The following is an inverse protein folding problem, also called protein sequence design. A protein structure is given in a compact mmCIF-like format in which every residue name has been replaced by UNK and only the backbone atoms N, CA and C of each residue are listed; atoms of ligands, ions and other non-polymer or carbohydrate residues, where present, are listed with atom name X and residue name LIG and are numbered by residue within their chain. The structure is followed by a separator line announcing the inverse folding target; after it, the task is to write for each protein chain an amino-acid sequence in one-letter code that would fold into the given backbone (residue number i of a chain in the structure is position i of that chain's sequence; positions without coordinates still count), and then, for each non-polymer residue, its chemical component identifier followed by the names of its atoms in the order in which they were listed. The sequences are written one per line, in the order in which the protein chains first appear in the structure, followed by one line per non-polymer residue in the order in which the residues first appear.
data_IF_384732269339
#
_entry.id   IF_384732269339
#
_cell.length_a   1.000
_cell.length_b   1.000
_cell.length_c   1.000
_cell.angle_alpha   90.00
_cell.angle_beta   90.00
_cell.angle_gamma   90.00
#
_symmetry.space_group_name_H-M   'P 1'
#
loop_
_entity.id
_entity.type
_entity.pdbx_description
1 polymer ?
#
# COMPACT_ATOMS: atom_id res chain seq x y z
N UNK A 1 4.87 26.95 -0.74
CA UNK A 1 4.60 25.70 0.86
C UNK A 1 2.97 26.53 1.45
N UNK A 2 2.84 25.09 1.65
CA UNK A 2 1.09 25.18 2.50
C UNK A 2 2.14 25.28 3.52
N UNK A 3 1.06 25.51 4.70
CA UNK A 3 1.35 25.64 6.22
C UNK A 3 1.66 23.94 7.36
N UNK A 4 1.26 23.05 5.97
CA UNK A 4 1.47 21.90 6.58
C UNK A 4 3.04 21.72 6.05
N UNK A 5 3.36 22.18 4.75
CA UNK A 5 5.19 21.58 4.58
C UNK A 5 5.76 22.77 4.49
N UNK A 6 5.64 24.04 5.46
CA UNK A 6 6.39 24.74 6.00
C UNK A 6 6.61 23.69 7.93
N UNK A 7 5.78 22.95 8.22
CA UNK A 7 5.86 22.29 9.51
C UNK A 7 6.61 21.13 9.66
N UNK A 8 5.88 20.71 8.81
CA UNK A 8 7.14 19.52 8.43
C UNK A 8 8.78 19.45 7.82
N UNK A 9 9.02 20.55 7.34
CA UNK A 9 10.46 21.11 6.87
C UNK A 9 11.14 21.80 8.40
N UNK A 10 10.45 22.49 9.05
CA UNK A 10 10.59 23.13 10.17
C UNK A 10 11.26 21.94 11.17
N UNK A 11 10.29 20.94 11.22
CA UNK A 11 10.42 19.87 11.97
C UNK A 11 11.59 19.08 11.93
N UNK A 12 12.34 18.79 10.14
CA UNK A 12 13.40 18.29 9.93
C UNK A 12 14.48 19.06 10.31
N UNK A 13 14.31 20.28 9.92
CA UNK A 13 15.46 21.55 9.99
C UNK A 13 15.93 21.17 11.88
N UNK A 14 14.67 21.52 12.99
CA UNK A 14 15.06 21.11 14.10
C UNK A 14 15.54 19.88 14.83
N UNK A 15 15.41 18.36 13.71
CA UNK A 15 16.22 17.20 14.23
C UNK A 15 17.56 17.50 13.35
N UNK A 16 17.97 18.18 12.20
CA UNK A 16 19.00 18.62 11.81
C UNK A 16 20.18 18.88 12.78
N UNK A 17 19.55 19.93 13.36
CA UNK A 17 20.61 20.93 14.53
C UNK A 17 20.46 19.90 15.51
N UNK A 18 19.67 18.67 16.24
CA UNK A 18 19.89 18.35 17.46
C UNK A 18 20.97 16.77 17.24
N UNK A 19 20.82 16.55 15.60
CA UNK A 19 21.93 15.55 15.26
C UNK A 19 23.51 16.03 15.64
N UNK A 20 23.99 15.39 16.73
CA UNK A 20 25.44 15.54 16.72
C UNK A 20 26.08 14.24 16.36
N UNK A 21 26.85 13.90 15.39
CA UNK A 21 27.48 12.95 14.65
C UNK A 21 29.28 12.87 15.13
N UNK A 22 29.58 12.41 16.08
CA UNK A 22 30.88 12.55 16.52
C UNK A 22 31.83 11.73 15.98
N UNK A 23 31.59 10.75 14.81
CA UNK A 23 32.38 10.34 14.07
C UNK A 23 32.34 10.14 12.15
N UNK A 24 31.98 11.35 11.99
CA UNK A 24 32.16 11.31 10.50
C UNK A 24 33.12 10.88 9.90
N UNK A 25 32.82 10.22 8.65
CA UNK A 25 33.75 9.46 7.84
C UNK A 25 34.41 10.62 7.35
N UNK A 26 35.58 10.79 7.23
CA UNK A 26 36.22 12.02 6.58
C UNK A 26 36.44 11.74 4.78
N UNK A 27 36.57 11.04 4.17
CA UNK A 27 35.71 10.48 3.05
C UNK A 27 35.10 11.21 2.31
N UNK A 28 33.70 10.41 3.59
CA UNK A 28 32.66 11.06 2.86
C UNK A 28 32.22 12.30 3.14
N UNK A 29 33.02 13.16 4.44
CA UNK A 29 32.54 14.72 4.28
C UNK A 29 33.16 15.34 3.44
N UNK A 30 34.43 14.74 2.58
CA UNK A 30 35.26 15.49 2.18
C UNK A 30 34.65 15.72 0.12
N UNK A 31 34.02 13.94 -0.26
CA UNK A 31 33.06 13.96 -1.22
C UNK A 31 31.58 14.97 -1.10
N UNK A 32 31.36 14.75 0.16
CA UNK A 32 29.75 15.95 -0.02
C UNK A 32 30.47 17.52 0.40
N UNK A 33 31.47 18.10 1.15
CA UNK A 33 31.14 19.23 0.89
C UNK A 33 32.14 19.63 -0.16
N UNK A 34 32.86 18.89 -1.12
CA UNK A 34 32.70 18.76 -2.67
C UNK A 34 32.06 19.06 -3.57
N UNK A 35 30.56 18.10 -3.17
CA UNK A 35 30.08 18.30 -4.36
C UNK A 35 28.66 19.17 -4.08
N UNK A 36 28.22 19.75 -2.84
CA UNK A 36 27.82 20.33 -2.38
C UNK A 36 28.36 22.25 -2.37
N UNK A 37 29.44 22.46 -2.45
CA UNK A 37 30.10 23.59 -3.01
C UNK A 37 30.05 23.82 -4.98
N UNK A 38 29.65 22.88 -5.34
CA UNK A 38 29.30 22.68 -6.63
C UNK A 38 27.62 22.87 -7.47
N UNK A 39 27.38 22.81 -6.19
CA UNK A 39 26.00 22.91 -6.29
C UNK A 39 24.91 23.76 -5.50
N UNK A 40 25.31 25.43 -5.26
CA UNK A 40 24.72 25.85 -4.23
C UNK A 40 23.10 25.80 -3.99
N UNK A 41 22.35 25.09 -4.40
CA UNK A 41 20.64 24.85 -3.89
C UNK A 41 21.13 23.30 -3.60
N UNK A 42 22.11 22.74 -3.28
CA UNK A 42 22.01 21.31 -2.62
C UNK A 42 21.01 21.04 -1.29
N UNK A 43 21.67 22.15 -0.40
CA UNK A 43 20.46 21.83 0.87
C UNK A 43 19.23 22.14 0.74
N UNK A 44 18.71 23.02 -0.35
CA UNK A 44 17.40 22.69 -1.30
C UNK A 44 16.60 21.54 -1.37
N UNK A 45 17.79 20.89 -2.66
CA UNK A 45 17.10 19.39 -3.05
C UNK A 45 17.11 18.35 -1.99
N UNK A 46 18.56 18.48 -0.82
CA UNK A 46 18.47 17.28 -0.17
C UNK A 46 17.73 17.39 0.83
N UNK A 47 16.99 18.65 1.90
CA UNK A 47 15.53 18.65 2.27
C UNK A 47 14.46 18.54 1.48
N UNK A 48 14.31 18.76 0.16
CA UNK A 48 13.10 18.29 -0.43
C UNK A 48 12.94 16.47 -0.66
N UNK A 49 14.04 16.14 -1.00
CA UNK A 49 14.22 14.52 -1.11
C UNK A 49 13.74 13.68 0.11
N UNK A 50 14.80 14.22 1.50
CA UNK A 50 14.44 13.85 2.63
C UNK A 50 12.80 13.71 3.47
N UNK A 51 11.83 14.76 3.25
CA UNK A 51 10.92 14.82 3.08
C UNK A 51 10.37 13.97 2.21
N UNK A 52 10.52 13.67 1.30
CA UNK A 52 9.58 12.69 0.49
C UNK A 52 9.75 11.30 0.74
N UNK A 53 11.34 11.12 1.50
CA UNK A 53 11.48 9.88 1.88
C UNK A 53 10.64 9.22 3.12
N UNK A 54 10.52 10.58 3.94
CA UNK A 54 10.22 10.49 5.65
C UNK A 54 8.46 10.18 5.29
N UNK A 55 7.69 10.73 4.07
CA UNK A 55 6.48 10.79 3.93
C UNK A 55 6.14 8.91 3.10
N UNK A 56 7.15 8.83 2.41
CA UNK A 56 6.75 7.52 1.73
C UNK A 56 7.24 6.68 2.95
N UNK A 57 8.15 6.40 3.80
CA UNK A 57 8.61 5.67 4.52
C UNK A 57 6.95 5.45 5.63
N UNK A 58 6.72 6.51 6.45
CA UNK A 58 5.62 6.73 6.38
C UNK A 58 4.29 5.72 6.10
N UNK A 59 4.09 6.44 5.08
CA UNK A 59 2.95 5.52 3.89
C UNK A 59 3.14 3.96 4.04
N UNK A 60 4.64 3.39 3.61
CA UNK A 60 4.72 2.03 3.97
C UNK A 60 4.78 1.45 5.04
N UNK A 61 5.04 2.02 6.38
CA UNK A 61 4.61 1.87 7.55
C UNK A 61 3.04 1.81 7.71
N UNK A 62 2.04 2.61 7.77
CA UNK A 62 0.85 2.40 7.55
C UNK A 62 0.52 1.28 6.92
N UNK A 63 1.12 1.15 5.40
CA UNK A 63 0.19 -0.14 4.65
C UNK A 63 0.59 -1.29 5.27
N UNK A 64 2.01 -1.60 5.91
CA UNK A 64 2.50 -3.01 6.65
C UNK A 64 1.45 -2.95 7.66
N UNK A 65 1.19 -2.15 8.73
CA UNK A 65 0.37 -2.33 9.76
C UNK A 65 -0.95 -2.75 9.43
N UNK A 66 -1.78 -2.12 8.13
CA UNK A 66 -2.56 -2.38 7.79
C UNK A 66 -3.26 -4.10 7.29
N UNK A 67 -1.60 -4.51 6.95
CA UNK A 67 -1.79 -6.19 6.00
C UNK A 67 -1.78 -6.67 7.19
N UNK A 68 -0.90 -6.62 8.40
CA UNK A 68 -0.36 -6.96 9.39
C UNK A 68 -2.10 -7.27 10.19
N UNK A 69 -2.82 -6.39 10.46
CA UNK A 69 -4.40 -6.33 10.95
C UNK A 69 -5.20 -7.19 10.37
N UNK A 70 -4.95 -7.13 9.04
CA UNK A 70 -6.01 -8.00 8.46
C UNK A 70 -5.54 -9.46 8.02
N UNK A 71 -4.20 -10.38 8.29
CA UNK A 71 -3.81 -11.11 8.80
C UNK A 71 -4.71 -11.77 10.05
N UNK A 72 -4.34 -11.13 10.77
CA UNK A 72 -4.74 -11.26 12.11
C UNK A 72 -6.26 -11.31 12.35
N UNK A 73 -7.05 -10.98 11.81
CA UNK A 73 -8.37 -10.91 10.96
C UNK A 73 -8.77 -12.10 10.65
N UNK A 74 -8.47 -12.55 9.81
CA UNK A 74 -8.59 -13.98 8.83
C UNK A 74 -8.42 -15.17 9.24
N UNK A 75 -7.20 -14.65 10.43
CA UNK A 75 -6.52 -15.82 11.53
C UNK A 75 -7.77 -16.26 12.56
N UNK A 76 -8.86 -15.12 12.94
CA UNK A 76 -9.63 -15.12 13.87
C UNK A 76 -11.40 -15.84 13.58
N UNK A 77 -11.24 -15.64 12.66
CA UNK A 77 -12.83 -16.48 12.05
C UNK A 77 -12.54 -18.11 12.44
N UNK A 78 -13.19 -18.14 13.36
CA UNK A 78 -13.52 -19.79 14.28
C UNK A 78 -13.88 -20.11 12.83
N UNK A 79 -13.29 -21.15 12.25
CA UNK A 79 -14.14 -22.55 11.41
C UNK A 79 -15.31 -22.73 11.83
N UNK A 80 -16.48 -21.77 11.82
CA UNK A 80 -17.81 -22.87 11.71
C UNK A 80 -17.54 -23.88 10.68
N UNK A 81 -17.86 -24.76 11.26
CA UNK A 81 -17.68 -25.91 10.65
C UNK A 81 -19.19 -25.88 9.84
N UNK A 82 -18.23 -25.79 8.06
CA UNK A 82 -19.83 -25.20 6.89
C UNK A 82 -20.75 -26.67 7.00
N UNK A 83 -21.57 -26.40 7.74
CA UNK A 83 -22.61 -27.11 7.96
C UNK A 83 -23.02 -28.11 6.84
N UNK A 84 -22.53 -28.85 6.27
CA UNK A 84 -23.26 -29.26 4.91
C UNK A 84 -24.21 -30.07 4.85
N UNK A 85 -25.36 -30.17 5.68
CA UNK A 85 -26.58 -30.83 5.78
C UNK A 85 -27.65 -29.88 5.84
N UNK A 86 -27.24 -28.63 5.30
CA UNK A 86 -28.38 -27.73 5.29
C UNK A 86 -29.37 -28.35 3.69
N UNK A 87 -28.86 -29.58 2.87
CA UNK A 87 -29.66 -29.87 1.75
C UNK A 87 -30.60 -30.97 2.80
N UNK A 88 -31.82 -30.73 2.84
CA UNK A 88 -33.15 -31.58 2.55
C UNK A 88 -33.84 -30.87 3.16
N UNK A 89 -34.79 -30.00 2.58
CA UNK A 89 -36.31 -29.32 2.81
C UNK A 89 -36.34 -28.73 1.38
N UNK A 90 -37.02 -29.54 0.21
CA UNK A 90 -38.20 -29.57 -0.59
C UNK A 90 -38.29 -30.76 -0.87
N UNK A 91 -39.56 -30.33 0.08
CA UNK A 91 -40.51 -31.60 -0.09
C UNK A 91 -41.88 -30.69 -1.09
N UNK A 92 -42.61 -31.20 -2.04
CA UNK A 92 -43.32 -31.23 -2.47
C UNK A 92 -43.79 -29.62 -3.49
N UNK A 93 -44.06 -29.96 -4.93
CA UNK A 93 -45.09 -30.35 -5.98
C UNK A 93 -44.75 -30.72 -7.08
N UNK A 94 -45.97 -31.28 -7.58
CA UNK A 94 -45.24 -31.67 -9.09
C UNK A 94 -45.86 -31.07 -10.29
N UNK A 95 -45.56 -30.75 -11.28
CA UNK A 95 -45.53 -30.44 -12.70
C UNK A 95 -47.51 -29.79 -13.30
N UNK A 96 -47.41 -29.12 -14.57
CA UNK A 96 -46.85 -29.87 -15.78
C UNK A 96 -46.31 -28.59 -16.69
N UNK A 97 -45.93 -29.85 -17.94
CA UNK A 97 -46.15 -29.26 -19.45
C UNK A 97 -44.91 -28.31 -20.23
N UNK A 98 -44.43 -29.10 -20.94
CA UNK A 98 -43.60 -28.57 -21.94
C UNK A 98 -43.93 -28.23 -23.59
N UNK A 99 -43.53 -27.12 -23.73
CA UNK A 99 -44.26 -26.47 -24.76
C UNK A 99 -42.77 -26.14 -25.68
N UNK A 100 -41.87 -26.42 -26.38
CA UNK A 100 -40.84 -26.75 -27.35
C UNK A 100 -41.31 -25.56 -28.21
N UNK A 101 -40.17 -24.74 -28.82
CA UNK A 101 -40.60 -24.24 -30.24
C UNK A 101 -38.95 -24.98 -30.46
N UNK A 102 -38.70 -24.61 -32.00
CA UNK A 102 -37.82 -25.76 -32.94
C UNK A 102 -36.28 -25.38 -32.97
N UNK A 103 -35.41 -26.01 -32.98
CA UNK A 103 -34.20 -25.81 -33.49
C UNK A 103 -33.97 -25.30 -34.61
N UNK A 104 -33.73 -24.24 -34.41
CA UNK A 104 -32.56 -23.09 -36.13
C UNK A 104 -31.56 -23.86 -36.44
N UNK A 105 -31.26 -24.47 -37.66
CA UNK A 105 -29.67 -25.43 -37.92
C UNK A 105 -29.26 -24.05 -38.08
N UNK A 106 -27.91 -25.04 -37.13
CA UNK A 106 -26.50 -24.85 -37.52
C UNK A 106 -25.95 -26.13 -38.97
N UNK A 107 -25.90 -24.80 -40.11
CA UNK A 107 -25.12 -25.55 -41.23
C UNK A 107 -24.18 -24.36 -41.87
N UNK A 108 -23.00 -23.81 -41.69
CA UNK A 108 -21.97 -24.54 -41.96
C UNK A 108 -21.19 -23.71 -43.07
N UNK A 109 -19.76 -23.28 -43.53
CA UNK A 109 -19.44 -23.54 -44.24
C UNK A 109 -19.21 -22.75 -45.53
N UNK A 110 -17.33 -22.48 -45.08
CA UNK A 110 -16.56 -21.68 -46.44
C UNK A 110 -16.31 -19.90 -46.65
#
# INVERSE_FOLDING_TARGET
MTPHETALVTILLERLKKTDSPDKDPEAETLIRHTTAEQPDAAYYLVQTVLIQDLSLHAAQNRIAELEKNLVETKTVPFLPHSFLGGLSTSNEPAPRAAAPPPESAAATH
#
